data_IF_609364273799
#
_entry.id   IF_609364273799
#
_cell.length_a   1.000
_cell.length_b   1.000
_cell.length_c   1.000
_cell.angle_alpha   90.00
_cell.angle_beta   90.00
_cell.angle_gamma   90.00
#
_symmetry.space_group_name_H-M   'P 1'
#
loop_
_entity.id
_entity.type
_entity.pdbx_description
1 polymer ?
#
# COMPACT_ATOMS: atom_id res chain seq x y z
N UNK A 1 -22.20 22.10 4.51
CA UNK A 1 -21.38 21.45 5.02
C UNK A 1 -19.92 21.23 4.70
N UNK A 2 -19.86 21.45 3.44
CA UNK A 2 -18.27 20.91 2.70
C UNK A 2 -17.21 22.00 3.82
N UNK A 3 -17.61 23.64 3.58
CA UNK A 3 -16.77 24.29 4.38
C UNK A 3 -16.22 24.09 6.36
N UNK A 4 -16.78 23.95 6.75
CA UNK A 4 -17.04 23.15 7.75
C UNK A 4 -15.92 22.20 8.26
N UNK A 5 -16.00 21.02 6.75
CA UNK A 5 -15.18 19.89 6.87
C UNK A 5 -13.59 20.61 6.65
N UNK A 6 -13.20 21.16 5.69
CA UNK A 6 -12.40 21.69 5.18
C UNK A 6 -11.77 22.37 6.12
N UNK A 7 -12.42 23.46 6.96
CA UNK A 7 -11.65 24.07 8.12
C UNK A 7 -11.49 23.07 9.30
N UNK A 8 -11.90 21.90 9.77
CA UNK A 8 -11.66 20.86 10.60
C UNK A 8 -10.20 20.31 10.20
N UNK A 9 -10.45 20.11 9.13
CA UNK A 9 -9.21 19.40 8.68
C UNK A 9 -7.96 20.06 8.56
N UNK A 10 -7.97 21.05 8.67
CA UNK A 10 -6.94 22.37 8.51
C UNK A 10 -6.46 22.84 9.75
N UNK A 11 -7.42 22.93 10.99
CA UNK A 11 -6.89 22.76 12.42
C UNK A 11 -6.58 21.70 12.80
N UNK A 12 -7.08 20.60 12.23
CA UNK A 12 -6.48 19.65 13.24
C UNK A 12 -4.71 18.97 12.53
N UNK A 13 -5.05 19.43 10.93
CA UNK A 13 -3.47 19.37 10.48
C UNK A 13 -2.49 20.11 11.40
N UNK A 14 -2.78 21.77 11.68
CA UNK A 14 -1.99 22.13 12.91
C UNK A 14 -1.95 22.08 14.33
N UNK A 15 -3.14 21.90 14.72
CA UNK A 15 -2.80 20.85 15.95
C UNK A 15 -2.18 19.27 15.98
N UNK A 16 -1.83 18.94 14.81
CA UNK A 16 -0.81 17.52 15.08
C UNK A 16 -2.01 16.64 15.54
N UNK A 17 -3.48 16.59 15.45
CA UNK A 17 -4.63 15.52 15.81
C UNK A 17 -4.24 14.52 15.20
N UNK A 18 -4.34 13.24 15.35
CA UNK A 18 -4.29 12.11 14.78
C UNK A 18 -5.68 11.33 15.59
N UNK A 19 -6.82 11.14 14.47
CA UNK A 19 -8.21 10.88 14.41
C UNK A 19 -8.52 10.05 13.35
N UNK A 20 -9.49 9.26 13.13
CA UNK A 20 -10.44 8.44 11.74
C UNK A 20 -10.30 9.08 10.73
N UNK A 21 -10.68 10.85 11.22
CA UNK A 21 -10.91 11.76 10.21
C UNK A 21 -9.65 12.40 9.39
N UNK A 22 -8.69 12.56 10.41
CA UNK A 22 -7.38 13.22 9.80
C UNK A 22 -6.43 12.14 9.11
N UNK A 23 -6.54 10.95 9.86
CA UNK A 23 -5.89 9.64 9.14
C UNK A 23 -5.90 9.78 7.88
N UNK A 24 -7.69 9.80 7.08
CA UNK A 24 -8.14 10.02 6.00
C UNK A 24 -7.40 11.14 5.22
N UNK A 25 -7.63 12.01 5.71
CA UNK A 25 -7.20 13.53 4.89
C UNK A 25 -6.06 14.24 5.65
N UNK A 26 -5.35 13.80 5.89
CA UNK A 26 -3.95 14.15 5.92
C UNK A 26 -3.14 14.03 4.95
N UNK A 27 -3.30 15.33 4.05
CA UNK A 27 -2.18 15.79 2.44
C UNK A 27 -1.26 15.10 3.03
N UNK A 28 -0.84 13.77 2.60
CA UNK A 28 0.41 12.75 2.46
C UNK A 28 0.42 12.56 1.25
N UNK A 29 1.48 13.52 0.56
CA UNK A 29 2.50 13.20 -1.38
C UNK A 29 2.42 12.13 -0.90
N UNK A 30 2.64 11.50 -0.89
CA UNK A 30 3.33 10.18 -0.72
C UNK A 30 2.13 9.22 -1.21
N UNK A 31 1.22 9.15 -0.46
CA UNK A 31 -0.15 8.65 -0.15
C UNK A 31 -1.14 8.84 -1.71
N UNK A 32 -0.99 10.69 -2.05
CA UNK A 32 -1.62 10.79 -2.95
C UNK A 32 -1.32 10.52 -4.83
N UNK A 33 -0.12 9.82 -4.39
CA UNK A 33 0.96 10.05 -5.50
C UNK A 33 0.68 8.69 -6.00
N UNK A 34 0.50 7.50 -5.08
CA UNK A 34 0.53 6.11 -5.09
C UNK A 34 -0.53 5.19 -4.47
N UNK A 35 -1.38 5.67 -3.07
CA UNK A 35 -2.25 4.86 -2.77
C UNK A 35 -3.80 4.40 -3.66
N UNK A 36 -3.84 3.60 -4.15
CA UNK A 36 -4.68 3.27 -5.39
C UNK A 36 -6.18 4.08 -5.11
N UNK A 37 -6.74 4.15 -3.59
CA UNK A 37 -8.22 4.71 -3.33
C UNK A 37 -7.69 6.40 -4.12
N UNK A 38 -6.58 7.46 -3.30
CA UNK A 38 -6.19 8.22 -3.76
C UNK A 38 -5.79 8.23 -5.49
N UNK A 39 -5.66 7.42 -6.11
CA UNK A 39 -5.48 7.95 -7.76
C UNK A 39 -6.45 7.64 -8.46
N UNK A 40 -7.12 6.48 -7.45
CA UNK A 40 -9.03 6.48 -8.13
C UNK A 40 -9.41 7.54 -8.02
N UNK A 41 -9.78 8.09 -6.62
CA UNK A 41 -10.40 9.98 -6.86
C UNK A 41 -9.97 10.65 -7.40
N UNK A 42 -8.89 10.88 -7.61
CA UNK A 42 -8.56 11.89 -8.40
C UNK A 42 -8.61 11.81 -9.94
N UNK A 43 -8.52 10.79 -10.63
CA UNK A 43 -8.45 10.29 -11.97
C UNK A 43 -10.29 10.06 -12.12
N UNK A 44 -11.16 10.19 -10.92
CA UNK A 44 -12.71 10.13 -11.10
C UNK A 44 -12.97 11.46 -11.15
N UNK A 45 -12.28 13.04 -10.91
CA UNK A 45 -12.74 14.01 -9.99
C UNK A 45 -11.88 14.97 -11.74
N UNK A 46 -10.53 14.52 -12.12
CA UNK A 46 -10.10 15.35 -12.92
C UNK A 46 -10.50 14.48 -14.53
N UNK A 47 -10.80 13.34 -14.78
CA UNK A 47 -11.65 12.55 -16.04
C UNK A 47 -13.02 12.69 -16.74
N UNK A 48 -13.19 12.95 -17.74
CA UNK A 48 -14.86 13.13 -18.18
C UNK A 48 -15.23 11.88 -18.44
N UNK A 49 -13.82 11.44 -19.09
CA UNK A 49 -14.33 9.61 -19.54
C UNK A 49 -13.77 8.83 -18.70
N UNK A 50 -14.61 7.53 -17.59
CA UNK A 50 -14.11 6.62 -17.06
C UNK A 50 -13.83 5.50 -17.71
N UNK A 51 -12.41 5.31 -18.42
CA UNK A 51 -12.33 4.79 -19.19
C UNK A 51 -11.44 3.76 -18.12
N UNK A 52 -11.24 2.32 -17.97
CA UNK A 52 -10.32 1.73 -17.06
C UNK A 52 -9.16 1.55 -18.03
N UNK A 53 -8.79 1.48 -18.92
CA UNK A 53 -7.29 1.86 -19.91
C UNK A 53 -6.78 3.51 -19.18
N UNK A 54 -7.45 4.60 -19.81
CA UNK A 54 -6.72 5.67 -19.64
C UNK A 54 -6.39 6.09 -17.65
N UNK A 55 -7.02 4.85 -16.91
CA UNK A 55 -6.89 5.00 -15.40
C UNK A 55 -5.55 4.30 -15.29
N UNK A 56 -4.94 3.61 -15.97
CA UNK A 56 -3.90 2.57 -16.30
C UNK A 56 -2.67 3.76 -16.31
N UNK A 57 -3.02 4.27 -17.56
CA UNK A 57 -2.01 5.33 -17.91
C UNK A 57 -1.98 6.42 -17.14
N UNK A 58 -3.10 6.81 -16.05
CA UNK A 58 -3.11 8.14 -15.11
C UNK A 58 -2.12 7.45 -14.34
N UNK A 59 -2.41 6.53 -13.50
CA UNK A 59 -1.38 5.61 -12.64
C UNK A 59 -0.17 5.41 -13.01
N UNK A 60 0.28 5.09 -13.98
CA UNK A 60 2.04 5.37 -14.38
C UNK A 60 1.89 6.85 -14.85
N UNK A 61 1.75 7.79 -14.89
CA UNK A 61 1.98 9.12 -15.11
C UNK A 61 2.14 9.62 -13.07
N UNK A 62 1.04 9.32 -12.57
CA UNK A 62 1.39 10.10 -11.03
C UNK A 62 2.50 8.83 -10.16
N UNK A 63 2.50 7.60 -10.51
CA UNK A 63 3.68 7.19 -9.93
C UNK A 63 5.40 7.40 -10.30
N UNK A 64 5.63 8.55 -10.19
CA UNK A 64 7.00 8.96 -10.39
C UNK A 64 8.22 7.84 -9.77
N UNK A 65 9.16 7.44 -10.69
CA UNK A 65 10.07 6.60 -9.93
C UNK A 65 10.88 7.43 -8.50
N UNK A 66 10.88 8.21 -8.54
CA UNK A 66 11.72 9.08 -7.20
C UNK A 66 10.83 9.11 -6.16
N UNK A 67 9.28 9.53 -6.35
CA UNK A 67 8.65 9.02 -5.30
C UNK A 67 8.02 7.41 -4.41
N UNK A 68 8.06 6.67 -5.90
CA UNK A 68 8.37 5.24 -5.72
C UNK A 68 9.66 4.51 -4.49
N UNK A 69 10.70 5.29 -4.79
CA UNK A 69 11.83 5.21 -4.14
C UNK A 69 11.39 5.74 -2.79
N UNK A 70 11.12 7.07 -2.58
CA UNK A 70 10.89 7.35 -1.21
C UNK A 70 9.53 6.50 -0.52
N UNK A 71 8.60 5.88 -0.82
CA UNK A 71 7.45 5.04 -0.48
C UNK A 71 8.12 3.74 -0.02
N UNK A 72 9.09 3.17 -1.08
CA UNK A 72 9.65 2.14 -0.39
C UNK A 72 10.54 2.03 0.65
N UNK A 73 11.46 3.09 1.15
CA UNK A 73 11.94 3.45 2.53
C UNK A 73 11.15 3.50 3.44
N UNK A 74 10.45 4.24 3.23
CA UNK A 74 9.40 4.79 4.64
C UNK A 74 8.68 3.55 4.65
N UNK A 75 8.30 2.20 4.27
CA UNK A 75 7.43 0.74 4.15
C UNK A 75 8.47 -0.11 4.62
N UNK A 76 9.82 0.21 4.74
CA UNK A 76 11.05 -1.20 5.01
C UNK A 76 10.72 -1.84 6.35
N UNK A 77 9.18 -0.81 7.22
CA UNK A 77 8.91 -1.68 8.49
C UNK A 77 7.72 -2.54 8.08
N UNK A 78 7.76 -3.04 7.04
CA UNK A 78 6.42 -3.69 6.74
C UNK A 78 4.91 -3.69 7.78
N UNK A 79 4.79 -3.92 7.77
CA UNK A 79 3.70 -4.32 9.04
C UNK A 79 3.23 -3.48 10.27
N UNK A 80 4.26 -2.54 10.32
CA UNK A 80 4.58 -1.66 11.86
C UNK A 80 4.44 -0.39 11.03
N UNK A 81 4.50 -0.20 9.81
CA UNK A 81 3.76 1.18 8.51
C UNK A 81 2.52 1.15 8.12
N UNK A 82 1.75 2.30 8.69
CA UNK A 82 0.63 2.55 7.96
C UNK A 82 0.46 2.96 6.71
N UNK A 83 2.04 3.42 6.28
CA UNK A 83 1.60 3.74 4.63
C UNK A 83 1.63 2.41 3.74
N UNK A 84 2.65 1.04 4.49
CA UNK A 84 2.82 -0.11 3.83
C UNK A 84 0.85 -0.64 4.00
N UNK A 85 0.87 -0.30 4.46
CA UNK A 85 -0.70 -0.62 4.83
C UNK A 85 -1.74 -0.23 3.34
N UNK A 86 -1.49 0.88 3.43
CA UNK A 86 -2.10 1.92 2.69
C UNK A 86 -1.93 1.99 1.32
N UNK A 87 -0.44 1.30 0.88
CA UNK A 87 -0.16 1.09 -0.19
C UNK A 87 -0.82 -0.30 -0.87
N UNK A 88 -1.29 -1.20 0.45
CA UNK A 88 -1.58 -2.56 -0.36
C UNK A 88 -3.05 -2.51 -0.79
N UNK A 89 -3.81 -1.22 -0.08
CA UNK A 89 -5.08 -1.64 -0.23
C UNK A 89 -5.93 -1.58 -1.57
N UNK A 90 -6.38 -1.95 -2.17
CA UNK A 90 -6.93 -2.10 -3.62
C UNK A 90 -5.81 -3.01 -4.42
N UNK A 91 -4.63 -3.26 -4.05
CA UNK A 91 -3.95 -4.13 -4.74
C UNK A 91 -3.73 -5.63 -4.80
N UNK A 92 -3.53 -6.54 -5.70
CA UNK A 92 -2.88 -7.69 -5.47
C UNK A 92 -1.55 -7.83 -5.47
N UNK A 93 -1.55 -8.36 -4.21
CA UNK A 93 -0.03 -8.88 -3.76
C UNK A 93 0.51 -10.05 -3.89
N UNK A 94 1.84 -10.32 -4.04
CA UNK A 94 2.40 -11.55 -4.34
C UNK A 94 2.09 -12.44 -3.47
N UNK A 95 1.88 -12.36 -2.36
CA UNK A 95 1.13 -13.46 -1.56
C UNK A 95 -0.37 -13.83 -1.77
N UNK A 96 -0.96 -12.94 -2.59
CA UNK A 96 -2.39 -13.31 -3.00
C UNK A 96 -2.29 -13.73 -4.45
N UNK A 97 -1.19 -13.53 -5.44
CA UNK A 97 -1.31 -13.03 -6.76
C UNK A 97 -1.89 -15.13 -7.64
N UNK A 98 -1.61 -15.79 -6.28
CA UNK A 98 -2.06 -17.48 -6.96
C UNK A 98 -3.83 -17.50 -6.58
N UNK A 99 -3.85 -17.44 -5.75
CA UNK A 99 -5.55 -16.92 -5.30
C UNK A 99 -6.31 -16.29 -6.28
N UNK A 100 -5.51 -15.05 -6.59
CA UNK A 100 -6.19 -14.32 -7.46
C UNK A 100 -6.55 -15.16 -8.97
N UNK A 101 -5.41 -15.87 -9.17
CA UNK A 101 -5.91 -16.61 -10.44
C UNK A 101 -6.34 -17.85 -10.66
N UNK A 102 -6.95 -18.24 -9.53
CA UNK A 102 -7.49 -19.40 -9.83
C UNK A 102 -9.19 -19.42 -9.03
N UNK A 103 -9.35 -18.00 -8.30
CA UNK A 103 -10.35 -17.83 -7.66
C UNK A 103 -11.22 -17.13 -8.76
N UNK A 104 -12.42 -18.19 -8.93
CA UNK A 104 -13.78 -17.51 -10.07
C UNK A 104 -14.87 -16.82 -9.53
N UNK A 105 -15.07 -16.47 -8.42
CA UNK A 105 -15.90 -15.72 -7.00
C UNK A 105 -15.72 -14.34 -7.44
N UNK A 106 -16.84 -13.71 -8.10
CA UNK A 106 -16.50 -12.20 -8.10
C UNK A 106 -16.64 -11.69 -6.96
N UNK A 107 -16.72 -11.88 -5.62
CA UNK A 107 -17.13 -11.16 -4.23
C UNK A 107 -16.52 -12.14 -3.71
N UNK A 108 -16.63 -11.52 -2.55
CA UNK A 108 -16.26 -12.64 -0.96
C UNK A 108 -15.00 -12.49 -0.54
N UNK A 109 -14.61 -13.00 0.48
CA UNK A 109 -13.28 -12.64 1.14
C UNK A 109 -11.99 -12.83 0.74
N UNK A 110 -11.26 -12.99 -0.83
CA UNK A 110 -10.66 -12.78 -1.44
C UNK A 110 -10.67 -11.16 -1.61
N UNK A 111 -11.82 -10.85 -2.10
CA UNK A 111 -12.06 -9.26 -2.67
C UNK A 111 -11.94 -8.60 -1.03
N UNK A 112 -12.41 -8.76 0.08
CA UNK A 112 -12.41 -8.44 0.83
C UNK A 112 -11.13 -8.08 1.57
N UNK A 113 -10.24 -9.24 1.51
CA UNK A 113 -8.35 -9.32 1.79
C UNK A 113 -8.12 -8.39 1.24
N UNK A 114 -8.33 -8.04 -0.44
CA UNK A 114 -7.43 -7.33 -1.19
C UNK A 114 -8.02 -5.84 -1.01
N UNK A 115 -9.03 -5.43 -0.21
CA UNK A 115 -9.56 -4.40 0.03
C UNK A 115 -9.60 -3.77 1.51
N UNK A 116 -7.91 -4.57 1.93
CA UNK A 116 -7.61 -4.22 3.31
C UNK A 116 -8.67 -5.13 4.56
N UNK A 117 -9.51 -6.18 4.10
CA UNK A 117 -9.72 -6.57 5.39
C UNK A 117 -8.67 -7.39 6.46
N UNK A 118 -9.20 -7.08 7.94
CA UNK A 118 -8.19 -7.15 9.13
C UNK A 118 -7.80 -8.56 9.09
N UNK A 119 -6.80 -8.70 8.23
CA UNK A 119 -6.10 -10.24 8.57
C UNK A 119 -5.44 -10.12 10.23
N UNK A 120 -6.07 -11.53 10.89
CA UNK A 120 -5.34 -11.93 12.21
C UNK A 120 -3.94 -12.59 12.41
N UNK A 121 -3.29 -11.98 13.03
CA UNK A 121 -1.85 -12.40 13.32
C UNK A 121 -2.03 -14.17 13.39
N UNK A 122 -1.57 -14.71 12.92
CA UNK A 122 -2.01 -16.50 13.49
C UNK A 122 -0.65 -16.95 14.11
N UNK A 123 -0.72 -17.60 14.91
CA UNK A 123 0.61 -18.44 15.38
C UNK A 123 1.98 -18.62 14.66
N UNK A 124 1.73 -19.04 13.27
CA UNK A 124 2.51 -19.49 12.23
C UNK A 124 3.27 -17.97 12.28
N UNK A 125 2.61 -17.19 11.91
CA UNK A 125 2.95 -15.63 11.45
C UNK A 125 3.47 -15.34 12.26
N UNK A 126 3.56 -14.85 13.83
CA UNK A 126 4.21 -14.56 15.28
C UNK A 126 5.21 -15.54 15.18
N UNK A 127 5.69 -16.92 15.31
CA UNK A 127 6.30 -18.17 14.33
C UNK A 127 7.48 -17.33 14.14
N UNK A 128 6.64 -16.76 12.62
CA UNK A 128 7.65 -16.51 11.70
C UNK A 128 8.67 -15.01 12.23
N UNK A 129 7.25 -14.05 12.40
CA UNK A 129 8.83 -12.91 13.00
C UNK A 129 9.67 -13.11 14.05
N UNK A 130 9.37 -13.80 14.92
CA UNK A 130 10.27 -14.37 16.02
C UNK A 130 11.57 -15.15 15.06
N UNK A 131 11.78 -16.25 14.72
CA UNK A 131 12.36 -16.47 13.83
C UNK A 131 13.27 -16.05 12.47
N UNK A 132 12.43 -14.80 11.82
CA UNK A 132 13.45 -14.19 11.27
C UNK A 132 14.53 -13.86 11.08
N UNK A 133 14.93 -13.23 12.44
CA UNK A 133 16.13 -12.65 12.25
C UNK A 133 17.26 -13.65 12.59
N UNK A 134 17.02 -15.06 13.56
CA UNK A 134 17.73 -15.84 13.67
C UNK A 134 18.22 -16.94 12.44
N UNK A 135 16.60 -16.82 11.50
CA UNK A 135 16.98 -17.17 9.97
C UNK A 135 18.18 -16.76 8.88
N UNK A 136 17.94 -15.27 9.38
CA UNK A 136 19.10 -14.42 8.66
C UNK A 136 20.55 -14.35 9.19
N UNK A 137 20.50 -14.51 10.45
CA UNK A 137 21.70 -14.65 10.95
C UNK A 137 22.71 -15.98 10.29
N UNK A 138 21.67 -16.98 10.43
CA UNK A 138 22.26 -18.43 10.04
C UNK A 138 22.50 -18.16 8.57
N UNK A 139 21.99 -17.81 8.07
CA UNK A 139 21.75 -17.57 6.34
C UNK A 139 23.59 -16.78 5.53
N UNK A 140 23.76 -15.59 6.69
CA UNK A 140 24.62 -15.06 6.60
C UNK A 140 25.91 -15.77 6.78
N UNK A 141 26.06 -17.00 7.63
CA UNK A 141 27.06 -17.45 8.24
C UNK A 141 27.71 -18.91 7.06
N UNK A 142 26.44 -19.31 6.68
CA UNK A 142 26.33 -20.66 5.64
C UNK A 142 26.49 -19.69 4.09
N UNK A 143 26.31 -18.70 3.92
CA UNK A 143 26.34 -18.09 2.27
C UNK A 143 27.55 -17.37 1.88
N UNK A 144 27.74 -17.00 3.27
CA UNK A 144 28.66 -15.31 2.87
C UNK A 144 28.39 -14.21 2.75
N UNK A 145 27.09 -14.11 2.11
CA UNK A 145 26.19 -13.32 2.00
C UNK A 145 25.52 -12.18 2.54
N UNK A 146 26.01 -10.95 2.41
CA UNK A 146 24.95 -9.99 3.04
C UNK A 146 23.26 -10.03 2.79
N UNK A 147 22.68 -10.64 3.81
CA UNK A 147 21.10 -10.10 3.97
C UNK A 147 20.39 -9.12 4.59
N UNK A 148 20.05 -8.24 3.89
CA UNK A 148 19.31 -6.99 4.47
C UNK A 148 17.44 -7.43 4.89
N UNK A 149 16.48 -6.69 5.30
CA UNK A 149 15.40 -6.65 5.48
C UNK A 149 14.74 -5.76 3.96
N UNK A 150 13.95 -6.73 3.30
CA UNK A 150 13.66 -6.23 1.82
C UNK A 150 12.54 -5.69 1.41
N UNK A 151 12.22 -5.03 0.41
CA UNK A 151 11.22 -4.01 0.58
C UNK A 151 9.83 -4.19 -0.28
N UNK A 152 8.56 -3.49 -0.52
CA UNK A 152 7.78 -3.82 -1.85
C UNK A 152 8.54 -2.90 -2.48
N UNK A 153 8.25 -4.07 -3.65
CA UNK A 153 8.80 -4.09 -5.28
C UNK A 153 7.51 -3.97 -5.90
N UNK A 154 6.88 -2.96 -6.49
CA UNK A 154 5.77 -2.60 -7.24
C UNK A 154 6.56 -3.14 -9.02
N UNK A 155 6.54 -3.76 -9.50
CA UNK A 155 7.04 -4.21 -10.69
C UNK A 155 6.07 -3.08 -11.94
N UNK A 156 6.87 -2.25 -12.33
CA UNK A 156 6.56 -1.41 -13.53
C UNK A 156 7.19 -1.83 -14.64
N UNK A 157 7.34 -3.14 -14.89
CA UNK A 157 7.83 -4.03 -16.36
C UNK A 157 6.12 -3.95 -17.58
N UNK A 158 6.41 -3.10 -18.33
CA UNK A 158 5.35 -3.13 -19.58
C UNK A 158 4.83 -4.71 -19.44
N UNK A 159 3.98 -4.91 -19.48
CA UNK A 159 3.26 -6.02 -20.39
C UNK A 159 3.51 -5.45 -22.29
N UNK A 160 4.44 -6.31 -22.54
CA UNK A 160 4.21 -5.87 -24.19
C UNK A 160 2.95 -7.10 -24.29
#
# INVERSE_FOLDING_TARGET
MFLLFEKYIKEAKKRKIENCVTRYHIDDPLKKSAALHCLKHQFMISSVDKVPHEFINFCKASMVPEILKTIEIETRNQSKSSLWMEMRYGRVTASKAYEVAHCHKKDGVLVEKILGAKVFQTKAMERGLKLENLVIEELKKQTKKTYKKSRRISNNRSIS
#
